data_IF_258925069210
#
_entry.id   IF_258925069210
#
_cell.length_a   1.000
_cell.length_b   1.000
_cell.length_c   1.000
_cell.angle_alpha   90.00
_cell.angle_beta   90.00
_cell.angle_gamma   90.00
#
_symmetry.space_group_name_H-M   'P 1'
#
loop_
_entity.id
_entity.type
_entity.pdbx_description
1 polymer ?
#
# COMPACT_ATOMS: atom_id res chain seq x y z
N UNK A 1 -24.34 1.68 24.73
CA UNK A 1 -22.93 2.49 23.57
C UNK A 1 -22.09 1.76 23.17
N UNK A 2 -21.94 1.66 21.86
CA UNK A 2 -20.47 1.38 21.82
C UNK A 2 -19.50 2.36 22.13
N UNK A 3 -18.30 2.32 22.66
CA UNK A 3 -17.52 3.71 23.03
C UNK A 3 -17.05 4.40 21.71
N UNK A 4 -16.61 5.42 21.49
CA UNK A 4 -16.08 6.17 20.19
C UNK A 4 -14.78 5.62 19.98
N UNK A 5 -14.08 4.97 20.72
CA UNK A 5 -12.92 4.25 20.20
C UNK A 5 -12.87 3.23 19.47
N UNK A 6 -13.48 2.39 19.81
CA UNK A 6 -14.38 1.25 19.03
C UNK A 6 -14.92 1.59 17.44
N UNK A 7 -15.37 2.65 17.85
CA UNK A 7 -16.37 3.12 16.12
C UNK A 7 -15.43 3.14 15.26
N UNK A 8 -14.25 3.75 15.65
CA UNK A 8 -13.25 4.03 14.76
C UNK A 8 -12.42 3.31 14.64
N UNK A 9 -12.19 2.63 15.55
CA UNK A 9 -11.15 1.05 15.22
C UNK A 9 -11.81 -0.07 14.11
N UNK A 10 -13.20 0.27 14.48
CA UNK A 10 -13.70 -0.40 13.39
C UNK A 10 -14.10 -0.06 11.80
N UNK A 11 -13.90 1.45 11.99
CA UNK A 11 -14.22 1.61 10.72
C UNK A 11 -12.35 1.53 9.83
N UNK A 12 -11.90 2.08 10.71
CA UNK A 12 -10.09 2.22 10.12
C UNK A 12 -9.98 0.38 9.65
N UNK A 13 -10.34 -0.38 10.35
CA UNK A 13 -10.02 -1.96 9.49
C UNK A 13 -10.73 -2.54 8.75
N UNK A 14 -12.33 -2.18 8.79
CA UNK A 14 -13.00 -1.94 7.33
C UNK A 14 -12.62 -1.64 6.05
N UNK A 15 -12.21 -0.01 6.36
CA UNK A 15 -11.95 0.36 5.15
C UNK A 15 -10.53 0.07 4.86
N UNK A 16 -9.60 -0.30 5.63
CA UNK A 16 -8.51 -0.49 5.43
C UNK A 16 -8.61 -2.37 4.93
N UNK A 17 -9.34 -3.18 5.02
CA UNK A 17 -9.56 -4.55 4.17
C UNK A 17 -9.97 -3.93 3.03
N UNK A 18 -11.36 -3.34 3.25
CA UNK A 18 -12.20 -3.16 1.31
C UNK A 18 -10.86 -2.32 0.30
N UNK A 19 -10.60 -1.47 0.93
CA UNK A 19 -9.65 -0.72 0.44
C UNK A 19 -8.27 -1.86 -0.06
N UNK A 20 -7.43 -2.96 0.66
CA UNK A 20 -6.71 -3.75 0.56
C UNK A 20 -7.19 -4.89 -0.88
N UNK A 21 -8.75 -5.25 -0.87
CA UNK A 21 -8.96 -6.22 -1.41
C UNK A 21 -9.67 -5.31 -2.91
N UNK A 22 -9.56 -4.75 -2.52
CA UNK A 22 -10.46 -3.94 -3.98
C UNK A 22 -9.04 -3.22 -4.85
N UNK A 23 -7.92 -2.66 -4.23
CA UNK A 23 -6.61 -2.33 -5.16
C UNK A 23 -5.85 -4.11 -5.24
N UNK A 24 -5.92 -4.94 -4.58
CA UNK A 24 -5.58 -6.30 -4.93
C UNK A 24 -6.60 -7.01 -6.36
N UNK A 25 -7.44 -6.63 -6.47
CA UNK A 25 -8.26 -7.14 -7.71
C UNK A 25 -7.75 -6.07 -8.74
N UNK A 26 -7.92 -4.87 -8.97
CA UNK A 26 -7.30 -3.84 -9.63
C UNK A 26 -6.25 -3.65 -10.13
N UNK A 27 -5.07 -4.11 -9.22
CA UNK A 27 -3.98 -3.86 -9.65
C UNK A 27 -2.98 -5.57 -10.24
N UNK A 28 -4.47 -7.08 -9.95
CA UNK A 28 -4.14 -8.03 -10.30
C UNK A 28 -4.70 -8.03 -11.94
N UNK A 29 -5.69 -7.02 -12.07
CA UNK A 29 -6.27 -6.82 -13.34
C UNK A 29 -4.91 -6.39 -14.40
N UNK A 30 -4.72 -5.32 -14.16
CA UNK A 30 -3.53 -4.65 -14.36
C UNK A 30 -2.47 -5.73 -14.66
N UNK A 31 -1.94 -5.86 -14.02
CA UNK A 31 -1.12 -6.69 -13.83
C UNK A 31 -1.37 -8.18 -15.16
N UNK A 32 -2.43 -8.54 -15.37
CA UNK A 32 -3.04 -9.71 -16.06
C UNK A 32 -2.97 -8.46 -17.99
N UNK A 33 -3.37 -8.20 -18.01
CA UNK A 33 -3.08 -6.92 -19.31
C UNK A 33 -2.04 -6.36 -19.71
N UNK A 34 -0.84 -6.25 -18.31
CA UNK A 34 0.46 -5.45 -18.90
C UNK A 34 1.34 -7.02 -19.15
N UNK A 35 1.03 -8.80 -18.50
CA UNK A 35 1.84 -9.56 -18.32
C UNK A 35 1.32 -10.44 -19.59
N UNK A 36 -0.02 -10.17 -20.07
CA UNK A 36 -0.63 -11.20 -21.04
C UNK A 36 0.07 -11.15 -22.42
N UNK A 37 0.57 -12.51 -22.75
CA UNK A 37 1.33 -12.72 -24.02
C UNK A 37 2.82 -12.45 -24.11
N UNK A 38 3.48 -12.69 -23.12
CA UNK A 38 4.39 -12.76 -22.62
C UNK A 38 4.52 -14.95 -21.86
N UNK A 39 5.33 -15.88 -22.82
CA UNK A 39 5.44 -17.12 -22.11
C UNK A 39 6.01 -17.05 -20.80
N UNK A 40 7.16 -16.40 -20.34
CA UNK A 40 7.71 -15.80 -18.95
C UNK A 40 7.98 -14.99 -18.51
N UNK A 41 7.82 -13.91 -17.35
CA UNK A 41 8.24 -13.32 -16.83
C UNK A 41 8.77 -13.09 -15.59
N UNK A 42 10.17 -12.93 -15.73
CA UNK A 42 11.38 -12.64 -14.49
C UNK A 42 10.48 -12.04 -13.28
N UNK A 43 9.99 -13.13 -12.28
CA UNK A 43 10.10 -12.47 -10.85
C UNK A 43 10.57 -11.65 -10.18
N UNK A 44 12.20 -12.35 -9.71
CA UNK A 44 13.22 -11.44 -9.95
C UNK A 44 14.32 -11.35 -11.01
N UNK A 45 15.35 -10.96 -10.91
CA UNK A 45 16.33 -11.01 -11.43
C UNK A 45 17.38 -10.52 -11.02
N UNK A 46 18.92 -10.49 -10.93
CA UNK A 46 20.09 -10.11 -10.63
C UNK A 46 20.12 -8.68 -11.15
N UNK A 47 19.59 -7.44 -10.88
CA UNK A 47 19.85 -5.88 -10.79
C UNK A 47 20.93 -5.85 -11.09
N UNK A 48 21.52 -5.89 -10.36
CA UNK A 48 22.83 -4.60 -10.46
C UNK A 48 23.45 -4.80 -12.16
N UNK A 49 22.95 -5.42 -13.06
CA UNK A 49 23.30 -5.61 -14.56
C UNK A 49 22.47 -5.29 -15.35
N UNK A 50 20.94 -5.81 -14.93
CA UNK A 50 20.02 -6.05 -16.05
C UNK A 50 18.65 -4.37 -15.88
N UNK A 51 18.47 -3.87 -17.28
CA UNK A 51 17.79 -3.18 -17.30
C UNK A 51 16.09 -4.02 -17.36
N UNK A 52 15.90 -5.20 -17.14
CA UNK A 52 14.93 -5.61 -17.46
C UNK A 52 14.13 -5.62 -16.34
N UNK A 53 12.75 -5.35 -16.82
CA UNK A 53 11.60 -5.04 -15.90
C UNK A 53 10.66 -6.29 -15.21
N UNK A 54 11.11 -6.69 -13.90
CA UNK A 54 10.11 -7.56 -13.42
C UNK A 54 8.70 -7.46 -12.91
N UNK A 55 8.68 -8.76 -12.49
CA UNK A 55 7.53 -8.59 -11.42
C UNK A 55 7.38 -8.15 -10.22
N UNK A 56 8.12 -8.33 -9.48
CA UNK A 56 8.80 -7.33 -8.42
C UNK A 56 9.20 -5.96 -8.42
N UNK A 57 10.08 -5.52 -9.94
CA UNK A 57 10.22 -4.20 -9.91
C UNK A 57 8.73 -3.28 -10.04
N UNK A 58 7.92 -3.80 -10.69
CA UNK A 58 6.32 -3.21 -10.68
C UNK A 58 6.04 -2.79 -9.68
N UNK A 59 5.72 -4.27 -8.98
CA UNK A 59 4.95 -4.37 -7.73
C UNK A 59 5.78 -3.43 -6.62
N UNK A 60 6.83 -3.31 -6.42
CA UNK A 60 7.47 -2.02 -5.58
C UNK A 60 7.38 -1.19 -5.77
N UNK A 61 7.04 -0.57 -7.26
CA UNK A 61 6.82 0.56 -7.63
C UNK A 61 5.33 0.81 -7.86
N UNK A 62 4.63 -0.45 -7.77
CA UNK A 62 2.89 -0.02 -7.29
C UNK A 62 2.24 0.43 -6.01
N UNK A 63 3.32 -0.42 -4.79
CA UNK A 63 3.35 -0.67 -3.43
C UNK A 63 3.23 1.26 -3.47
N UNK A 64 4.64 1.95 -3.94
CA UNK A 64 4.59 3.02 -3.70
C UNK A 64 3.47 4.13 -3.75
N UNK A 65 3.71 4.21 -5.28
CA UNK A 65 2.09 4.62 -6.18
C UNK A 65 0.62 4.76 -5.33
N UNK A 66 0.45 3.40 -5.00
CA UNK A 66 -0.67 3.32 -3.99
C UNK A 66 -0.75 3.86 -2.85
N UNK A 67 0.57 3.65 -2.14
CA UNK A 67 0.63 4.54 -0.42
C UNK A 67 0.29 5.68 -0.98
N UNK A 68 0.66 6.61 -2.30
CA UNK A 68 0.81 8.36 -2.31
C UNK A 68 -0.70 8.50 -2.32
N UNK A 69 -1.21 7.85 -3.53
CA UNK A 69 -2.61 7.99 -3.83
C UNK A 69 -3.60 7.57 -2.55
N UNK A 70 -3.48 6.32 -1.90
CA UNK A 70 -4.49 6.28 -1.21
C UNK A 70 -4.36 6.46 0.41
N UNK A 71 -2.90 6.55 0.61
CA UNK A 71 -2.61 7.88 2.05
C UNK A 71 -3.27 8.78 1.96
N UNK A 72 -3.31 9.65 0.86
CA UNK A 72 -4.14 11.17 0.65
C UNK A 72 -5.15 10.96 0.69
N UNK A 73 -6.14 10.24 0.24
CA UNK A 73 -7.68 9.40 0.07
C UNK A 73 -7.58 9.25 1.81
N UNK A 74 -7.16 8.44 2.24
CA UNK A 74 -7.32 8.29 3.71
C UNK A 74 -7.15 9.32 4.84
N UNK A 75 -6.40 10.25 4.61
CA UNK A 75 -6.28 11.52 5.50
C UNK A 75 -7.24 12.49 5.42
N UNK A 76 -8.05 12.74 3.96
CA UNK A 76 -8.84 13.61 4.20
C UNK A 76 -10.40 12.96 4.35
N UNK A 77 -10.49 11.11 3.89
CA UNK A 77 -11.66 11.14 4.23
C UNK A 77 -11.75 10.46 6.06
N UNK A 78 -10.78 10.25 6.16
CA UNK A 78 -10.55 10.05 7.74
C UNK A 78 -10.79 10.79 8.81
N UNK A 79 -10.65 12.14 8.24
CA UNK A 79 -10.29 13.67 9.03
C UNK A 79 -11.81 13.87 9.03
N UNK A 80 -12.83 13.96 8.20
CA UNK A 80 -14.12 14.08 8.44
C UNK A 80 -14.64 12.92 8.93
N UNK A 81 -14.69 11.91 9.52
CA UNK A 81 -15.14 11.14 10.25
C UNK A 81 -14.60 10.51 11.19
N UNK A 82 -13.35 10.99 11.64
CA UNK A 82 -12.69 11.28 13.01
C UNK A 82 -13.52 12.31 14.07
N UNK A 83 -14.19 13.38 12.97
CA UNK A 83 -14.83 14.46 13.97
C UNK A 83 -16.32 14.11 14.50
N UNK A 84 -17.20 13.09 13.31
CA UNK A 84 -18.23 12.69 13.21
C UNK A 84 -18.04 12.04 14.51
N UNK A 85 -17.32 10.38 14.45
CA UNK A 85 -17.13 9.76 15.78
C UNK A 85 -16.73 10.71 17.49
N UNK A 86 -15.89 12.02 17.22
CA UNK A 86 -15.62 12.64 18.33
C UNK A 86 -14.47 11.52 19.15
N UNK A 87 -13.39 11.44 18.39
CA UNK A 87 -12.28 10.45 18.69
C UNK A 87 -10.90 11.29 18.77
N UNK A 88 -10.85 12.18 18.19
CA UNK A 88 -9.78 13.30 18.15
C UNK A 88 -10.14 14.62 18.73
N UNK A 89 -8.75 15.12 19.48
CA UNK A 89 -9.35 16.03 19.42
C UNK A 89 -9.22 17.50 18.14
N UNK A 90 -9.78 18.58 18.68
CA UNK A 90 -9.91 19.60 17.23
C UNK A 90 -8.29 19.79 16.65
N UNK A 91 -7.52 20.21 17.63
CA UNK A 91 -6.46 20.30 17.35
C UNK A 91 -5.39 19.10 16.43
N UNK A 92 -5.93 17.64 16.93
CA UNK A 92 -5.01 16.82 16.17
C UNK A 92 -5.68 16.75 14.72
N UNK A 93 -7.13 17.09 14.61
CA UNK A 93 -7.74 17.14 13.23
C UNK A 93 -7.61 18.09 12.61
N UNK A 94 -7.36 19.29 12.95
CA UNK A 94 -6.81 20.77 12.57
C UNK A 94 -5.24 20.90 11.86
N UNK A 95 -4.43 19.63 12.43
CA UNK A 95 -3.08 19.97 11.57
C UNK A 95 -3.25 19.60 10.01
N UNK A 96 -1.87 20.56 9.53
CA UNK A 96 -2.22 21.04 7.72
C UNK A 96 -1.79 19.85 7.16
N UNK A 97 -2.33 19.86 6.05
CA UNK A 97 -2.00 18.42 5.58
C UNK A 97 -0.36 18.49 4.55
N UNK A 98 -0.02 19.72 4.28
CA UNK A 98 1.49 19.44 3.77
C UNK A 98 2.32 19.02 4.71
N UNK A 99 2.02 19.74 6.16
CA UNK A 99 3.33 19.21 6.96
C UNK A 99 3.09 18.29 7.66
N UNK A 100 1.57 17.58 7.98
CA UNK A 100 1.24 16.44 8.83
C UNK A 100 1.23 15.09 7.72
N UNK A 101 0.34 15.74 6.75
CA UNK A 101 -0.65 14.70 5.39
C UNK A 101 0.73 13.74 4.73
N UNK A 102 1.46 14.89 4.25
CA UNK A 102 2.09 14.94 3.18
C UNK A 102 3.61 13.65 3.52
N UNK A 103 4.13 14.19 5.16
CA UNK A 103 5.14 13.75 5.95
C UNK A 103 4.66 12.25 6.31
N UNK A 104 3.60 12.00 6.60
CA UNK A 104 2.92 11.16 7.06
C UNK A 104 3.08 9.81 5.99
N UNK A 105 2.28 10.19 5.14
CA UNK A 105 2.08 9.54 3.56
C UNK A 105 3.48 9.64 3.42
N UNK A 106 4.43 10.20 3.25
CA UNK A 106 5.38 10.18 2.43
C UNK A 106 6.78 8.74 3.14
N UNK A 107 6.61 9.09 4.73
CA UNK A 107 7.05 8.30 5.72
C UNK A 107 6.63 6.68 5.45
N UNK A 108 5.15 6.55 5.73
CA UNK A 108 4.94 5.21 5.58
C UNK A 108 4.89 4.42 3.94
N UNK A 109 4.58 5.45 2.81
CA UNK A 109 4.73 4.91 1.33
C UNK A 109 6.04 4.64 1.18
N UNK A 110 7.09 5.55 1.84
CA UNK A 110 9.06 5.22 1.93
C UNK A 110 8.65 3.45 2.52
N UNK A 111 8.70 3.28 3.65
CA UNK A 111 8.43 2.45 4.68
C UNK A 111 7.97 1.01 3.78
N UNK A 112 6.38 0.70 2.71
CA UNK A 112 6.03 -0.03 1.96
C UNK A 112 6.76 -0.12 1.07
N UNK A 113 7.53 0.76 0.41
CA UNK A 113 8.18 0.62 -0.86
C UNK A 113 9.99 -0.10 -0.58
N UNK A 114 9.96 0.17 0.76
CA UNK A 114 11.57 -0.35 1.36
C UNK A 114 10.97 -1.85 1.67
N UNK A 115 9.87 -2.43 2.48
CA UNK A 115 9.92 -3.13 2.97
C UNK A 115 9.67 -3.92 2.20
N UNK A 116 9.13 -3.83 0.73
CA UNK A 116 8.46 -4.49 -0.45
C UNK A 116 9.81 -4.83 -1.50
N UNK A 117 10.93 -3.41 -1.21
CA UNK A 117 12.04 -3.78 -2.45
C UNK A 117 13.50 -4.71 -1.38
N UNK A 118 13.28 -4.76 -0.08
CA UNK A 118 14.09 -5.33 0.71
C UNK A 118 13.32 -7.10 0.28
N UNK A 119 11.52 -7.32 0.71
CA UNK A 119 11.60 -8.57 0.52
C UNK A 119 12.05 -9.27 -1.27
N UNK A 120 11.83 -8.32 -1.98
CA UNK A 120 12.49 -8.98 -3.52
C UNK A 120 13.52 -9.10 -3.77
N UNK A 121 14.45 -8.29 -2.97
CA UNK A 121 16.00 -7.95 -2.93
C UNK A 121 16.76 -9.78 -2.58
N UNK A 122 15.59 -9.82 -0.95
CA UNK A 122 15.83 -11.03 -0.11
C UNK A 122 15.79 -12.51 -0.77
N UNK A 123 14.70 -12.02 -1.64
CA UNK A 123 14.04 -13.60 -2.19
C UNK A 123 14.79 -13.78 -3.52
N UNK A 124 15.38 -12.26 -4.54
CA UNK A 124 16.25 -12.81 -5.12
C UNK A 124 18.14 -13.27 -5.47
N UNK A 125 18.23 -12.96 -3.72
CA UNK A 125 19.36 -13.45 -3.47
C UNK A 125 19.28 -14.96 -2.82
N UNK A 126 18.45 -15.41 -2.39
CA UNK A 126 18.71 -16.56 -2.04
C UNK A 126 17.68 -17.44 -2.96
N UNK A 127 16.94 -17.18 -3.45
CA UNK A 127 16.24 -18.44 -4.56
C UNK A 127 16.77 -17.65 -6.05
N UNK A 128 17.35 -17.24 -6.13
CA UNK A 128 17.86 -16.48 -7.74
C UNK A 128 17.04 -16.18 -8.48
N UNK A 129 17.07 -16.20 -9.98
CA UNK A 129 16.10 -15.35 -11.12
C UNK A 129 14.57 -16.64 -11.25
N UNK A 130 13.66 -16.23 -10.52
CA UNK A 130 12.73 -17.17 -10.58
C UNK A 130 11.79 -16.20 -11.86
N UNK A 131 11.49 -17.14 -12.89
CA UNK A 131 10.42 -17.26 -13.96
C UNK A 131 9.26 -17.65 -13.57
N UNK A 132 8.18 -16.70 -13.98
CA UNK A 132 6.69 -17.12 -13.52
C UNK A 132 6.07 -16.63 -15.05
N UNK A 133 4.53 -17.73 -14.71
CA UNK A 133 3.69 -16.81 -15.89
C UNK A 133 2.68 -15.57 -15.51
N UNK A 134 2.51 -15.29 -17.01
CA UNK A 134 1.14 -13.88 -16.78
C UNK A 134 0.35 -13.54 -15.69
N UNK A 135 0.15 -15.30 -15.45
CA UNK A 135 -1.15 -14.71 -14.32
C UNK A 135 -0.30 -15.11 -13.00
N UNK A 136 0.62 -15.88 -12.61
CA UNK A 136 1.22 -15.67 -11.67
C UNK A 136 1.82 -14.10 -11.10
N UNK A 137 2.43 -13.65 -12.19
CA UNK A 137 2.99 -12.62 -12.22
C UNK A 137 1.72 -11.51 -11.64
N UNK A 138 0.84 -11.59 -12.14
CA UNK A 138 -0.36 -10.67 -12.17
C UNK A 138 -1.02 -10.76 -10.78
N UNK A 139 -1.51 -11.89 -10.96
CA UNK A 139 -1.56 -12.41 -9.04
C UNK A 139 -0.27 -11.69 -7.71
N UNK A 140 0.62 -12.19 -8.24
CA UNK A 140 1.53 -11.41 -7.44
C UNK A 140 1.48 -9.79 -7.21
N UNK A 141 1.77 -8.97 -7.98
CA UNK A 141 0.86 -7.95 -8.47
C UNK A 141 -0.10 -7.32 -7.35
N UNK A 142 -0.68 -8.46 -7.78
CA UNK A 142 -2.27 -7.52 -7.30
C UNK A 142 -2.32 -7.71 -5.67
N UNK A 143 -1.43 -8.83 -5.24
CA UNK A 143 -1.24 -9.41 -3.29
C UNK A 143 -0.51 -7.56 -3.12
N UNK A 144 0.86 -7.43 -3.35
CA UNK A 144 1.67 -6.54 -3.25
C UNK A 144 0.95 -5.24 -3.19
N UNK A 145 0.50 -5.09 -4.11
CA UNK A 145 -0.57 -3.48 -4.16
C UNK A 145 -1.76 -3.88 -3.26
N UNK A 146 -2.63 -4.90 -2.50
CA UNK A 146 -2.92 -5.19 -1.74
C UNK A 146 -2.97 -5.00 -0.51
N UNK A 147 -1.63 -5.57 -0.08
CA UNK A 147 -1.10 -5.04 1.16
C UNK A 147 -0.45 -3.94 1.73
N UNK A 148 -0.05 -3.45 0.32
CA UNK A 148 0.26 -1.63 0.69
C UNK A 148 -1.09 -0.63 0.86
N UNK A 149 -2.00 -1.10 -0.02
CA UNK A 149 -3.38 -0.67 0.52
C UNK A 149 -4.14 -0.48 1.73
N UNK A 150 -3.67 -1.50 1.96
CA UNK A 150 -4.24 -1.98 3.29
C UNK A 150 -3.25 -1.50 4.49
N UNK A 151 -2.24 -1.43 4.17
CA UNK A 151 -1.10 -0.77 5.52
C UNK A 151 -1.03 0.54 5.61
N UNK A 152 -0.97 0.99 3.85
CA UNK A 152 -1.44 2.56 4.44
C UNK A 152 -2.51 3.70 5.00
N UNK A 153 -3.48 2.95 4.30
CA UNK A 153 -5.01 3.01 5.02
C UNK A 153 -5.00 3.38 6.20
N UNK A 154 -4.84 2.17 7.17
CA UNK A 154 -4.63 1.74 8.44
C UNK A 154 -4.11 2.60 9.01
N UNK A 155 -2.43 2.71 8.42
CA UNK A 155 -1.79 3.62 9.57
C UNK A 155 -1.69 5.10 9.00
N UNK A 156 -2.29 5.48 8.10
CA UNK A 156 -2.73 6.99 7.90
C UNK A 156 -3.70 7.45 9.30
N UNK A 157 -4.69 6.84 8.80
CA UNK A 157 -5.43 6.70 9.67
C UNK A 157 -5.41 6.85 10.82
N UNK A 158 -4.80 6.02 11.40
CA UNK A 158 -4.47 5.90 12.93
C UNK A 158 -3.44 6.72 13.38
N UNK A 159 -2.59 7.24 12.80
CA UNK A 159 -1.74 7.91 12.90
C UNK A 159 -2.10 9.76 13.19
N UNK A 160 -3.28 10.27 12.68
CA UNK A 160 -4.24 11.26 12.98
C UNK A 160 -5.12 11.02 14.05
N UNK A 161 -4.89 9.94 14.80
CA UNK A 161 -5.43 9.83 16.19
C UNK A 161 -4.40 10.34 17.08
N UNK A 162 -3.23 9.58 16.60
CA UNK A 162 -1.45 10.22 17.89
C UNK A 162 -1.65 11.55 17.78
N UNK A 163 -1.03 11.47 19.53
CA UNK A 163 -0.19 12.88 19.49
C UNK A 163 0.80 12.61 19.51
N UNK A 164 1.76 13.53 19.08
CA UNK A 164 3.08 13.22 18.64
C UNK A 164 4.16 12.86 20.24
#
# INVERSE_FOLDING_TARGET
MVPASHQANDFIQKNALSSGVTNAVINGVIGWFMFRGKDTLPLTVDTISGQEKTVFSTGVMTAFTVSIILGTIAFFTFRQKAKDFHVASPELLERPFFFFGVRTILFYGLFAFGTAALGALFLQKFLGTILVTAVIGAVILGIISGIAAWFINRSVMKAMLRPE
#
